data_IF_112846177182
#
_entry.id   IF_112846177182
#
_cell.length_a   1.000
_cell.length_b   1.000
_cell.length_c   1.000
_cell.angle_alpha   90.00
_cell.angle_beta   90.00
_cell.angle_gamma   90.00
#
_symmetry.space_group_name_H-M   'P 1'
#
loop_
_entity.id
_entity.type
_entity.pdbx_description
1 polymer ?
#
# COMPACT_ATOMS: atom_id res chain seq x y z
N UNK A 1 -69.40 10.60 -1.45
CA UNK A 1 -69.29 9.02 -0.36
C UNK A 1 -67.86 9.11 0.01
N UNK A 2 -67.33 9.70 0.25
CA UNK A 2 -65.56 10.34 0.65
C UNK A 2 -65.44 8.84 1.57
N UNK A 3 -65.01 7.61 1.33
CA UNK A 3 -64.21 6.51 1.76
C UNK A 3 -63.38 6.89 2.98
N UNK A 4 -63.62 6.35 3.99
CA UNK A 4 -62.42 6.95 5.10
C UNK A 4 -61.43 6.61 4.85
N UNK A 5 -60.04 7.21 5.47
CA UNK A 5 -58.75 7.08 5.01
C UNK A 5 -57.88 5.65 5.19
N UNK A 6 -57.45 4.89 4.52
CA UNK A 6 -56.10 4.33 4.45
C UNK A 6 -55.15 5.45 4.76
N UNK A 7 -54.20 5.91 5.82
CA UNK A 7 -53.05 6.06 5.62
C UNK A 7 -52.53 5.60 5.17
N UNK A 8 -51.91 5.70 4.06
CA UNK A 8 -50.62 4.90 3.65
C UNK A 8 -49.61 5.02 4.39
N UNK A 9 -49.08 3.80 5.22
CA UNK A 9 -47.65 4.34 5.88
C UNK A 9 -46.68 4.34 4.82
N UNK A 10 -45.85 5.59 4.77
CA UNK A 10 -44.96 6.00 3.32
C UNK A 10 -43.95 4.63 3.24
N UNK A 11 -44.13 4.08 3.74
CA UNK A 11 -43.20 2.57 4.18
C UNK A 11 -43.76 1.88 2.27
N UNK A 12 -45.07 1.79 2.81
CA UNK A 12 -45.55 1.07 1.30
C UNK A 12 -45.42 1.35 0.14
N UNK A 13 -45.52 2.89 0.04
CA UNK A 13 -45.64 3.66 -1.32
C UNK A 13 -43.96 3.71 -2.00
N UNK A 14 -43.19 3.30 -1.26
CA UNK A 14 -41.71 3.06 -1.82
C UNK A 14 -41.69 1.26 -2.25
N UNK A 15 -42.40 0.83 -0.94
CA UNK A 15 -42.24 -0.74 -1.74
C UNK A 15 -42.91 -0.88 -3.06
N UNK A 16 -44.15 -0.02 -3.28
CA UNK A 16 -45.42 0.29 -4.52
C UNK A 16 -44.16 0.47 -5.86
N UNK A 17 -42.74 1.69 -5.15
CA UNK A 17 -42.58 2.00 -6.62
C UNK A 17 -41.51 0.87 -6.54
N UNK A 18 -40.97 -0.03 -5.75
CA UNK A 18 -39.98 -0.83 -6.12
C UNK A 18 -40.31 -1.96 -7.27
N UNK A 19 -41.94 -2.29 -6.70
CA UNK A 19 -42.26 -3.08 -7.27
C UNK A 19 -42.63 -2.86 -8.69
N UNK A 20 -43.18 -1.43 -9.06
CA UNK A 20 -43.27 -0.74 -10.45
C UNK A 20 -41.91 -1.13 -11.35
N UNK A 21 -40.69 -0.93 -10.53
CA UNK A 21 -39.50 -1.25 -11.54
C UNK A 21 -39.52 -2.50 -11.93
N UNK A 22 -39.71 -3.45 -11.09
CA UNK A 22 -38.70 -4.88 -10.99
C UNK A 22 -39.55 -5.44 -12.06
N UNK A 23 -41.18 -4.58 -12.31
CA UNK A 23 -42.53 -5.65 -13.06
C UNK A 23 -42.67 -5.16 -14.29
N UNK A 24 -41.72 -3.93 -14.48
CA UNK A 24 -42.44 -3.18 -15.73
C UNK A 24 -41.02 -3.23 -16.69
N UNK A 25 -41.66 -2.94 -17.94
CA UNK A 25 -40.49 -3.25 -19.58
C UNK A 25 -40.33 -1.56 -19.62
N UNK A 26 -40.97 -0.78 -19.37
CA UNK A 26 -41.29 0.64 -19.22
C UNK A 26 -41.77 1.19 -18.09
N UNK A 27 -40.74 2.03 -17.43
CA UNK A 27 -41.26 2.68 -16.15
C UNK A 27 -41.41 4.01 -16.21
N UNK A 28 -42.75 4.50 -15.91
CA UNK A 28 -43.18 5.76 -16.60
C UNK A 28 -43.16 6.85 -15.09
N UNK A 29 -42.20 7.51 -14.73
CA UNK A 29 -42.34 8.64 -13.49
C UNK A 29 -43.04 9.68 -14.15
N UNK A 30 -43.79 10.17 -13.27
CA UNK A 30 -44.73 11.47 -13.33
C UNK A 30 -45.03 12.19 -12.35
N UNK A 31 -44.46 12.96 -12.25
CA UNK A 31 -44.22 14.88 -11.55
C UNK A 31 -44.96 15.81 -12.14
N UNK A 32 -45.01 16.89 -11.09
CA UNK A 32 -46.09 17.86 -11.38
C UNK A 32 -44.64 18.95 -11.60
N UNK A 33 -44.92 19.98 -12.95
CA UNK A 33 -44.37 20.81 -12.83
C UNK A 33 -42.11 20.85 -13.60
N UNK A 34 -41.41 20.75 -12.57
CA UNK A 34 -39.73 20.61 -13.04
C UNK A 34 -39.60 19.76 -12.97
N UNK A 35 -38.51 19.21 -12.86
CA UNK A 35 -37.57 17.91 -12.42
C UNK A 35 -36.81 18.69 -11.15
N UNK A 36 -36.64 18.65 -10.05
CA UNK A 36 -36.41 19.07 -8.82
C UNK A 36 -35.38 17.75 -8.12
N UNK A 37 -34.75 18.06 -6.95
CA UNK A 37 -33.70 17.41 -5.74
C UNK A 37 -34.69 15.93 -5.81
N UNK A 38 -35.92 16.61 -4.72
CA UNK A 38 -37.01 16.10 -4.28
C UNK A 38 -37.14 14.66 -5.31
N UNK A 39 -37.12 15.02 -6.96
CA UNK A 39 -37.82 13.58 -7.76
C UNK A 39 -36.23 12.80 -7.89
N UNK A 40 -35.36 13.50 -8.01
CA UNK A 40 -34.26 12.83 -8.19
C UNK A 40 -33.73 11.73 -6.91
N UNK A 41 -34.22 12.30 -5.73
CA UNK A 41 -33.41 11.45 -4.96
C UNK A 41 -34.50 10.52 -4.38
N UNK A 42 -36.31 10.76 -4.53
CA UNK A 42 -36.85 9.66 -4.57
C UNK A 42 -36.84 8.18 -5.55
N UNK A 43 -36.12 8.65 -6.74
CA UNK A 43 -36.18 7.90 -8.18
C UNK A 43 -34.92 7.08 -7.61
N UNK A 44 -34.13 7.97 -6.68
CA UNK A 44 -32.39 7.14 -7.03
C UNK A 44 -32.60 6.12 -5.66
N UNK A 45 -33.37 6.51 -4.39
CA UNK A 45 -33.70 5.76 -3.21
C UNK A 45 -34.54 4.60 -4.31
N UNK A 46 -35.61 4.67 -5.27
CA UNK A 46 -36.34 3.29 -5.46
C UNK A 46 -35.65 2.50 -6.29
N UNK A 47 -34.80 2.98 -6.96
CA UNK A 47 -33.41 2.21 -7.93
C UNK A 47 -33.04 1.31 -6.79
N UNK A 48 -32.15 1.69 -5.80
CA UNK A 48 -31.60 0.71 -4.87
C UNK A 48 -32.32 0.16 -3.88
N UNK A 49 -33.47 0.16 -3.83
CA UNK A 49 -34.84 -0.59 -3.06
C UNK A 49 -34.87 -1.81 -4.09
N UNK A 50 -34.99 -1.44 -5.69
CA UNK A 50 -35.36 -2.63 -6.51
C UNK A 50 -34.08 -3.71 -6.57
N UNK A 51 -32.89 -2.90 -6.26
CA UNK A 51 -31.58 -3.90 -6.63
C UNK A 51 -31.51 -4.88 -5.56
N UNK A 52 -31.84 -4.59 -4.22
CA UNK A 52 -32.25 -5.33 -2.99
C UNK A 52 -33.07 -6.58 -3.17
N UNK A 53 -34.62 -6.30 -3.64
CA UNK A 53 -35.16 -7.45 -3.93
C UNK A 53 -34.61 -8.23 -4.65
N UNK A 54 -34.12 -7.76 -5.92
CA UNK A 54 -33.33 -8.74 -7.18
C UNK A 54 -32.76 -9.60 -5.96
N UNK A 55 -31.64 -9.39 -5.28
CA UNK A 55 -30.94 -10.29 -5.10
C UNK A 55 -31.52 -11.30 -3.76
N UNK A 56 -32.64 -10.83 -3.38
CA UNK A 56 -33.36 -12.37 -2.71
C UNK A 56 -34.26 -12.91 -3.08
N UNK A 57 -33.87 -13.04 -4.84
CA UNK A 57 -34.74 -13.79 -5.71
C UNK A 57 -34.12 -15.46 -5.17
N UNK A 58 -34.66 -16.59 -5.14
CA UNK A 58 -33.98 -17.85 -4.92
C UNK A 58 -33.46 -18.13 -6.38
N UNK A 59 -32.46 -19.29 -6.48
CA UNK A 59 -31.45 -19.51 -7.51
C UNK A 59 -32.01 -20.64 -8.46
N UNK A 60 -33.35 -20.71 -8.36
CA UNK A 60 -34.07 -21.67 -9.14
C UNK A 60 -35.11 -21.19 -10.91
N UNK A 61 -34.43 -19.44 -10.68
CA UNK A 61 -34.14 -18.40 -12.12
C UNK A 61 -33.30 -18.15 -12.61
N UNK A 62 -32.38 -17.82 -12.10
CA UNK A 62 -30.61 -17.33 -12.54
C UNK A 62 -29.43 -18.34 -12.70
N UNK A 63 -29.29 -18.62 -14.04
CA UNK A 63 -28.07 -19.18 -14.28
C UNK A 63 -27.17 -18.06 -13.71
N UNK A 64 -26.06 -18.40 -13.20
CA UNK A 64 -24.66 -17.23 -12.54
C UNK A 64 -24.71 -16.07 -13.35
N UNK A 65 -25.03 -15.13 -12.41
CA UNK A 65 -24.73 -13.76 -12.63
C UNK A 65 -23.51 -13.43 -12.35
N UNK A 66 -23.18 -12.55 -13.69
CA UNK A 66 -21.89 -11.52 -13.99
C UNK A 66 -22.22 -10.45 -13.71
N UNK A 67 -21.54 -9.61 -12.79
CA UNK A 67 -21.75 -7.98 -12.67
C UNK A 67 -22.49 -7.48 -14.14
N UNK A 68 -21.55 -7.54 -15.09
CA UNK A 68 -22.38 -7.04 -16.34
C UNK A 68 -23.95 -7.72 -16.91
N UNK A 69 -24.21 -8.53 -16.45
CA UNK A 69 -25.82 -8.97 -16.62
C UNK A 69 -26.94 -7.89 -16.30
N UNK A 70 -26.41 -7.22 -15.10
CA UNK A 70 -27.35 -6.43 -14.21
C UNK A 70 -28.26 -5.28 -15.12
N UNK A 71 -27.70 -5.02 -15.85
CA UNK A 71 -27.81 -3.61 -16.87
C UNK A 71 -29.21 -4.15 -18.13
N UNK A 72 -29.13 -5.47 -18.18
CA UNK A 72 -29.94 -6.60 -19.39
C UNK A 72 -31.61 -6.21 -18.28
N UNK A 73 -32.22 -6.12 -17.30
CA UNK A 73 -33.18 -6.14 -16.71
C UNK A 73 -33.94 -5.08 -16.32
N UNK A 74 -33.03 -4.03 -16.65
CA UNK A 74 -34.03 -2.36 -16.39
C UNK A 74 -34.57 -2.13 -17.09
N UNK A 75 -35.93 -1.87 -16.31
CA UNK A 75 -37.14 -0.91 -17.86
C UNK A 75 -36.35 0.34 -18.11
N UNK A 76 -36.95 0.76 -19.57
CA UNK A 76 -36.38 1.87 -19.90
C UNK A 76 -36.95 2.81 -19.41
N UNK A 77 -36.62 4.23 -18.73
CA UNK A 77 -37.18 5.41 -17.87
C UNK A 77 -37.98 6.23 -18.89
N UNK A 78 -39.13 6.49 -18.84
CA UNK A 78 -40.07 7.66 -18.90
C UNK A 78 -40.60 8.84 -18.29
N UNK A 79 -40.00 9.88 -18.49
CA UNK A 79 -40.15 10.95 -17.24
C UNK A 79 -41.37 11.65 -18.06
N UNK A 80 -42.49 11.84 -17.15
CA UNK A 80 -43.80 12.63 -17.57
C UNK A 80 -43.69 13.49 -16.37
N UNK A 81 -43.65 15.40 -17.24
CA UNK A 81 -43.60 16.33 -16.47
C UNK A 81 -45.18 17.18 -16.06
N UNK A 82 -46.12 16.91 -15.39
CA UNK A 82 -47.24 17.15 -15.80
C UNK A 82 -47.75 18.87 -15.30
N UNK A 83 -48.56 19.51 -16.19
CA UNK A 83 -48.42 21.43 -15.93
C UNK A 83 -46.67 21.78 -16.25
N UNK A 84 -46.27 21.54 -17.27
CA UNK A 84 -44.95 22.44 -17.18
C UNK A 84 -45.08 23.76 -17.71
N UNK A 85 -44.34 24.23 -16.77
CA UNK A 85 -44.84 26.22 -17.09
C UNK A 85 -43.12 26.76 -17.43
N UNK A 86 -42.06 25.87 -17.73
CA UNK A 86 -40.90 26.71 -17.95
C UNK A 86 -40.64 26.62 -19.42
N UNK A 87 -39.87 27.73 -20.07
CA UNK A 87 -39.25 27.79 -21.43
C UNK A 87 -38.64 26.29 -21.83
N UNK A 88 -38.72 26.03 -22.51
CA UNK A 88 -37.73 24.81 -22.94
C UNK A 88 -36.82 25.35 -23.78
N UNK A 89 -35.69 26.56 -22.75
CA UNK A 89 -34.44 26.77 -23.50
C UNK A 89 -33.24 26.81 -22.61
N UNK A 90 -32.46 26.82 -23.14
CA UNK A 90 -31.02 26.66 -22.38
C UNK A 90 -30.23 27.68 -23.35
N UNK A 91 -29.26 28.47 -22.84
CA UNK A 91 -28.01 29.17 -23.52
C UNK A 91 -28.74 29.87 -24.43
N UNK A 92 -29.94 30.56 -24.80
CA UNK A 92 -31.10 30.73 -25.38
C UNK A 92 -31.44 30.23 -26.53
N UNK A 93 -31.36 28.89 -26.86
CA UNK A 93 -31.79 27.99 -27.79
C UNK A 93 -32.92 27.13 -26.84
N UNK A 94 -33.73 27.17 -27.85
CA UNK A 94 -34.75 26.57 -27.44
C UNK A 94 -34.31 24.57 -27.64
N UNK A 95 -34.79 23.79 -26.62
CA UNK A 95 -34.38 22.82 -26.35
C UNK A 95 -35.55 21.47 -26.10
N UNK A 96 -35.34 20.17 -26.76
CA UNK A 96 -36.12 19.39 -26.80
C UNK A 96 -36.41 19.26 -24.85
N UNK A 97 -37.83 18.25 -24.56
CA UNK A 97 -37.64 17.87 -23.58
C UNK A 97 -36.45 16.98 -22.52
N UNK A 98 -36.15 15.92 -23.90
CA UNK A 98 -35.31 14.86 -23.44
C UNK A 98 -33.67 15.48 -23.07
N UNK A 99 -33.36 17.18 -23.83
CA UNK A 99 -32.51 17.67 -24.11
C UNK A 99 -32.32 17.83 -22.17
N UNK A 100 -33.74 18.62 -22.06
CA UNK A 100 -33.86 19.08 -20.40
C UNK A 100 -33.81 18.33 -19.09
N UNK A 101 -34.10 17.02 -19.73
CA UNK A 101 -33.89 15.62 -18.68
C UNK A 101 -32.48 15.40 -18.68
N UNK A 102 -31.54 15.45 -20.02
CA UNK A 102 -30.15 15.26 -19.61
C UNK A 102 -29.76 16.14 -18.78
N UNK A 103 -29.70 17.71 -19.00
CA UNK A 103 -29.30 18.79 -18.56
C UNK A 103 -29.71 18.42 -17.11
N UNK A 104 -30.88 18.51 -16.40
CA UNK A 104 -31.52 17.86 -14.97
C UNK A 104 -30.45 17.00 -14.60
N UNK A 105 -30.12 15.94 -15.12
CA UNK A 105 -29.31 14.82 -14.95
C UNK A 105 -28.00 14.92 -15.04
N UNK A 106 -27.26 16.16 -15.24
CA UNK A 106 -25.75 16.39 -15.82
C UNK A 106 -25.15 16.79 -14.36
N UNK A 107 -23.93 15.91 -14.14
CA UNK A 107 -22.98 15.47 -13.03
C UNK A 107 -22.31 17.01 -13.32
N UNK A 108 -21.87 17.16 -12.16
CA UNK A 108 -20.82 18.60 -11.69
C UNK A 108 -19.54 18.24 -11.68
N UNK A 109 -18.83 19.13 -12.22
CA UNK A 109 -16.69 18.51 -12.40
C UNK A 109 -16.40 18.93 -11.10
N UNK A 110 -16.82 19.00 -10.34
CA UNK A 110 -15.86 20.20 -8.93
C UNK A 110 -16.07 18.60 -7.90
N UNK A 111 -15.06 18.95 -7.09
CA UNK A 111 -14.74 17.45 -6.08
C UNK A 111 -15.39 18.05 -4.26
N UNK A 112 -15.91 18.84 -4.76
CA UNK A 112 -16.59 19.41 -2.87
C UNK A 112 -17.15 17.85 -2.31
N UNK A 113 -17.32 17.63 -1.16
CA UNK A 113 -18.96 16.92 -0.36
C UNK A 113 -19.99 16.82 -0.93
N UNK A 114 -20.34 18.42 -1.30
CA UNK A 114 -21.70 18.59 -1.00
C UNK A 114 -21.98 18.60 -2.90
N UNK A 115 -20.84 18.17 -3.56
CA UNK A 115 -21.13 17.71 -4.94
C UNK A 115 -20.93 16.14 -4.78
N UNK A 116 -20.72 15.45 -4.33
CA UNK A 116 -21.02 14.11 -4.29
C UNK A 116 -22.05 13.46 -3.61
N UNK A 117 -22.93 14.32 -2.78
CA UNK A 117 -24.67 14.14 -2.64
C UNK A 117 -25.12 14.61 -3.97
N UNK A 118 -24.82 15.41 -4.99
CA UNK A 118 -25.36 16.11 -5.70
C UNK A 118 -25.31 15.26 -7.07
N UNK A 119 -23.81 14.50 -7.35
CA UNK A 119 -23.96 13.61 -8.44
C UNK A 119 -24.38 12.35 -8.09
N UNK A 120 -24.52 11.46 -7.22
CA UNK A 120 -24.22 10.28 -7.02
C UNK A 120 -25.89 10.04 -7.11
N UNK A 121 -26.96 10.45 -6.83
CA UNK A 121 -28.76 10.20 -7.41
C UNK A 121 -28.55 10.19 -8.65
N UNK A 122 -27.90 10.79 -9.77
CA UNK A 122 -27.90 11.33 -10.91
C UNK A 122 -26.78 10.52 -11.75
N UNK A 123 -25.88 9.87 -10.90
CA UNK A 123 -25.11 8.88 -11.81
C UNK A 123 -26.01 7.27 -12.02
N UNK A 124 -26.69 7.11 -10.52
CA UNK A 124 -27.16 6.33 -10.51
C UNK A 124 -28.57 5.90 -11.45
N UNK A 125 -29.55 7.57 -11.67
CA UNK A 125 -30.15 7.20 -12.74
C UNK A 125 -29.68 6.73 -13.98
N UNK A 126 -28.56 7.47 -14.48
CA UNK A 126 -27.84 7.30 -15.43
C UNK A 126 -27.37 6.32 -15.96
N UNK A 127 -26.96 5.29 -15.16
CA UNK A 127 -26.64 3.69 -15.00
C UNK A 127 -27.68 3.04 -15.21
N UNK A 128 -28.53 3.46 -14.10
CA UNK A 128 -29.67 2.23 -13.80
C UNK A 128 -30.32 1.84 -15.02
N UNK A 129 -31.33 3.48 -15.71
CA UNK A 129 -31.73 3.28 -16.53
C UNK A 129 -30.65 2.94 -18.20
N UNK A 130 -30.80 2.38 -19.06
CA UNK A 130 -29.95 2.18 -20.41
C UNK A 130 -30.92 3.56 -20.96
N UNK A 131 -32.09 3.83 -21.61
CA UNK A 131 -32.85 4.66 -22.22
C UNK A 131 -33.48 5.54 -21.24
N UNK A 132 -33.69 6.92 -21.09
CA UNK A 132 -34.25 7.56 -20.75
C UNK A 132 -35.52 8.82 -21.27
N UNK A 133 -36.26 9.14 -21.68
CA UNK A 133 -36.82 9.85 -22.00
C UNK A 133 -38.11 11.08 -21.70
N UNK A 134 -38.06 12.00 -21.85
CA UNK A 134 -39.12 12.84 -20.93
C UNK A 134 -40.03 13.36 -22.50
N UNK A 135 -41.45 13.47 -21.65
CA UNK A 135 -42.46 14.17 -21.83
C UNK A 135 -42.82 15.23 -20.97
N UNK A 136 -43.26 16.54 -21.54
CA UNK A 136 -43.80 17.64 -20.67
C UNK A 136 -45.66 17.98 -21.48
N UNK A 137 -46.36 17.67 -20.06
CA UNK A 137 -47.89 18.12 -20.55
C UNK A 137 -48.18 19.72 -19.76
N UNK A 138 -48.95 20.58 -21.18
CA UNK A 138 -49.35 21.53 -20.61
C UNK A 138 -50.66 21.22 -19.87
N UNK A 139 -51.57 22.70 -19.38
CA UNK A 139 -52.31 22.14 -18.39
C UNK A 139 -53.76 21.65 -19.27
N UNK A 140 -54.09 20.59 -18.81
CA UNK A 140 -55.11 19.97 -19.95
C UNK A 140 -56.43 20.98 -20.16
N UNK A 141 -56.87 21.93 -18.79
CA UNK A 141 -57.92 23.06 -18.91
C UNK A 141 -57.26 23.66 -18.33
N UNK A 142 -58.03 24.70 -17.88
CA UNK A 142 -58.50 26.01 -17.01
C UNK A 142 -58.60 25.36 -15.57
N UNK A 143 -57.69 26.04 -14.34
CA UNK A 143 -58.15 25.40 -13.19
C UNK A 143 -58.87 24.74 -12.87
N UNK A 144 -60.64 25.79 -12.93
CA UNK A 144 -62.03 25.93 -12.51
C UNK A 144 -62.32 24.81 -12.96
N UNK A 145 -61.95 24.06 -14.30
CA UNK A 145 -62.72 22.82 -14.95
C UNK A 145 -61.91 21.31 -14.40
N UNK A 146 -60.35 21.83 -13.55
CA UNK A 146 -60.15 20.28 -13.98
C UNK A 146 -60.35 19.41 -12.69
N UNK A 147 -61.68 19.66 -12.25
CA UNK A 147 -61.96 18.44 -10.89
C UNK A 147 -63.30 18.20 -11.91
N UNK A 148 -63.16 18.18 -13.16
CA UNK A 148 -64.39 17.77 -13.92
C UNK A 148 -63.19 17.12 -15.04
N UNK A 149 -62.16 17.24 -15.52
CA UNK A 149 -61.64 16.63 -16.37
C UNK A 149 -61.98 15.06 -16.81
N UNK A 150 -62.43 13.97 -15.90
CA UNK A 150 -62.61 12.72 -16.31
C UNK A 150 -63.55 12.76 -17.77
N UNK A 151 -64.42 14.05 -17.22
CA UNK A 151 -66.08 13.60 -18.15
C UNK A 151 -66.37 15.32 -19.48
N UNK A 152 -64.64 16.01 -19.29
CA UNK A 152 -64.85 16.60 -20.66
C UNK A 152 -64.39 15.95 -21.82
N UNK A 153 -64.80 16.39 -23.11
CA UNK A 153 -64.02 15.74 -24.33
C UNK A 153 -62.80 16.52 -24.86
N UNK A 154 -62.11 16.15 -25.87
CA UNK A 154 -60.85 16.51 -26.28
C UNK A 154 -60.79 18.02 -26.78
N UNK A 155 -62.43 18.21 -27.35
CA UNK A 155 -62.34 19.74 -27.77
C UNK A 155 -62.12 20.52 -26.79
N UNK A 156 -62.65 20.13 -25.89
CA UNK A 156 -62.90 21.01 -24.43
C UNK A 156 -61.45 21.11 -23.71
N UNK A 157 -60.47 20.35 -24.16
CA UNK A 157 -58.68 20.23 -23.60
C UNK A 157 -58.34 21.22 -24.41
N UNK A 158 -57.15 21.57 -23.73
CA UNK A 158 -55.73 22.43 -24.22
C UNK A 158 -55.30 21.47 -25.77
N UNK A 159 -55.51 21.86 -26.56
CA UNK A 159 -55.48 21.60 -28.05
C UNK A 159 -54.00 20.44 -28.14
N UNK A 160 -52.67 21.58 -27.24
CA UNK A 160 -51.54 20.84 -27.15
C UNK A 160 -51.27 19.81 -26.32
N UNK A 161 -52.11 20.33 -25.16
CA UNK A 161 -52.05 18.63 -24.38
C UNK A 161 -51.93 17.42 -24.73
N UNK A 162 -53.55 17.81 -25.71
CA UNK A 162 -54.22 16.73 -26.19
C UNK A 162 -53.35 15.90 -27.30
N UNK A 163 -52.73 16.68 -27.91
CA UNK A 163 -51.62 16.30 -29.12
C UNK A 163 -50.01 15.53 -27.98
N UNK A 164 -49.69 16.72 -27.09
CA UNK A 164 -48.46 16.26 -26.38
C UNK A 164 -49.28 14.49 -25.80
N UNK A 165 -50.30 14.08 -25.44
CA UNK A 165 -50.68 12.75 -24.94
C UNK A 165 -50.44 12.24 -25.82
N UNK A 166 -51.25 12.63 -27.00
CA UNK A 166 -51.34 11.29 -28.58
C UNK A 166 -49.66 10.92 -28.82
N UNK A 167 -48.77 12.11 -28.96
CA UNK A 167 -47.61 11.58 -29.02
C UNK A 167 -46.78 10.78 -27.99
N UNK A 168 -47.21 10.77 -26.49
CA UNK A 168 -46.85 9.96 -25.24
C UNK A 168 -47.47 8.70 -25.53
N UNK A 169 -48.22 8.93 -25.84
CA UNK A 169 -49.18 7.01 -26.38
C UNK A 169 -48.93 6.26 -27.34
N UNK A 170 -48.41 7.26 -28.29
CA UNK A 170 -47.65 6.53 -29.62
C UNK A 170 -46.66 6.12 -29.62
N UNK A 171 -45.69 6.99 -28.33
CA UNK A 171 -44.26 6.46 -27.91
C UNK A 171 -44.08 5.13 -27.26
N UNK A 172 -44.97 5.12 -26.42
CA UNK A 172 -45.21 4.14 -25.36
C UNK A 172 -45.82 2.76 -26.55
N UNK A 173 -46.82 2.55 -26.98
CA UNK A 173 -46.83 1.86 -28.31
C UNK A 173 -45.74 1.34 -28.87
N UNK A 174 -45.29 2.64 -29.82
CA UNK A 174 -44.15 1.46 -30.83
C UNK A 174 -42.92 1.33 -29.86
N UNK A 175 -42.24 1.78 -28.92
CA UNK A 175 -40.98 1.86 -27.81
C UNK A 175 -41.10 0.72 -26.76
N UNK A 176 -42.07 1.02 -25.95
CA UNK A 176 -41.92 -0.16 -24.69
C UNK A 176 -41.89 -1.73 -25.78
N UNK A 177 -40.67 -2.53 -24.73
CA UNK A 177 -40.67 -3.75 -25.05
C UNK A 177 -41.09 -4.86 -24.07
N UNK A 178 -42.03 -5.99 -24.97
CA UNK A 178 -41.71 -6.84 -24.26
C UNK A 178 -40.78 -7.00 -22.49
N UNK A 179 -41.39 -7.55 -21.33
CA UNK A 179 -40.40 -7.86 -20.03
C UNK A 179 -39.62 -9.00 -20.49
N UNK A 180 -38.06 -9.02 -20.48
CA UNK A 180 -37.43 -10.00 -20.26
C UNK A 180 -36.47 -10.45 -19.16
N UNK A 181 -36.50 -11.25 -18.73
CA UNK A 181 -35.54 -11.60 -17.53
C UNK A 181 -34.44 -11.98 -18.17
N UNK A 182 -33.14 -12.20 -17.06
CA UNK A 182 -31.86 -13.31 -17.27
C UNK A 182 -31.63 -14.33 -18.68
N UNK A 183 -31.26 -13.78 -19.85
CA UNK A 183 -31.43 -14.52 -21.01
C UNK A 183 -31.81 -14.66 -21.86
N UNK A 184 -32.54 -13.38 -21.56
CA UNK A 184 -33.54 -12.80 -22.96
C UNK A 184 -35.18 -13.40 -22.72
N UNK A 185 -35.28 -13.77 -21.56
CA UNK A 185 -36.57 -14.86 -21.56
C UNK A 185 -37.75 -13.65 -21.19
N UNK A 186 -38.40 -14.13 -22.22
CA UNK A 186 -39.74 -13.10 -22.19
C UNK A 186 -40.97 -13.51 -21.09
N UNK A 187 -41.24 -12.54 -19.99
CA UNK A 187 -42.29 -12.66 -19.17
C UNK A 187 -43.58 -12.71 -20.07
N UNK A 188 -44.12 -13.46 -19.74
CA UNK A 188 -45.63 -14.00 -19.96
C UNK A 188 -46.51 -13.72 -18.75
N UNK A 189 -47.78 -14.24 -18.88
CA UNK A 189 -49.26 -14.07 -17.61
C UNK A 189 -48.48 -15.02 -16.22
N UNK A 190 -48.15 -16.32 -16.67
CA UNK A 190 -47.71 -16.60 -15.37
C UNK A 190 -45.94 -16.83 -14.62
N UNK A 191 -45.40 -15.87 -15.55
CA UNK A 191 -44.29 -15.80 -15.08
C UNK A 191 -44.22 -14.38 -14.20
N UNK A 192 -45.13 -13.49 -14.92
CA UNK A 192 -45.40 -12.47 -13.85
C UNK A 192 -45.86 -12.51 -13.09
N UNK A 193 -47.20 -13.39 -12.93
CA UNK A 193 -47.45 -13.58 -11.59
C UNK A 193 -46.41 -14.33 -10.28
N UNK A 194 -45.55 -15.67 -11.05
CA UNK A 194 -44.53 -15.72 -10.39
C UNK A 194 -43.44 -14.47 -9.81
N UNK A 195 -43.50 -13.78 -10.18
CA UNK A 195 -42.53 -12.50 -10.19
C UNK A 195 -43.25 -11.59 -9.11
N UNK A 196 -44.72 -11.44 -9.17
CA UNK A 196 -45.37 -10.55 -8.34
C UNK A 196 -45.05 -11.51 -6.91
N UNK A 197 -45.59 -12.95 -6.82
CA UNK A 197 -45.54 -13.67 -5.81
C UNK A 197 -44.07 -13.40 -4.99
N UNK A 198 -42.90 -13.72 -5.61
CA UNK A 198 -41.87 -13.60 -4.60
C UNK A 198 -41.72 -12.34 -4.34
N UNK A 199 -41.88 -11.77 -5.11
CA UNK A 199 -41.39 -10.18 -4.43
C UNK A 199 -41.85 -9.85 -3.48
N UNK A 200 -43.61 -10.02 -3.53
CA UNK A 200 -44.34 -9.35 -2.58
C UNK A 200 -44.43 -10.48 -1.47
N UNK A 201 -43.86 -11.80 -1.17
CA UNK A 201 -43.53 -12.76 -0.53
C UNK A 201 -42.29 -11.99 0.15
N UNK A 202 -41.50 -11.75 -0.27
CA UNK A 202 -39.86 -10.96 -0.18
C UNK A 202 -40.01 -9.77 0.66
N UNK A 203 -41.28 -8.98 0.66
CA UNK A 203 -41.77 -7.57 0.96
C UNK A 203 -42.47 -7.94 2.52
N UNK A 204 -43.15 -9.18 2.79
CA UNK A 204 -44.05 -9.45 3.53
C UNK A 204 -43.39 -10.20 4.45
N UNK A 205 -42.55 -10.90 4.46
CA UNK A 205 -41.65 -11.51 5.19
C UNK A 205 -40.43 -10.79 6.34
N UNK A 206 -41.12 -9.44 5.89
CA UNK A 206 -39.99 -8.26 6.62
C UNK A 206 -38.45 -8.22 6.21
N UNK A 207 -38.14 -8.85 5.29
CA UNK A 207 -36.59 -8.86 4.79
C UNK A 207 -36.52 -7.25 4.38
N UNK A 208 -37.85 -6.22 4.53
CA UNK A 208 -37.08 -4.66 4.25
C UNK A 208 -38.23 -4.41 5.42
N UNK A 209 -37.38 -3.43 6.32
CA UNK A 209 -37.56 -2.89 7.01
C UNK A 209 -37.97 -1.28 6.94
N UNK A 210 -38.43 -0.30 7.67
CA UNK A 210 -39.46 0.78 7.11
C UNK A 210 -38.09 2.16 6.68
N UNK A 211 -38.65 2.92 5.88
CA UNK A 211 -37.83 3.96 4.71
C UNK A 211 -36.77 4.54 5.60
N UNK A 212 -37.16 5.21 6.89
CA UNK A 212 -35.66 5.21 7.60
C UNK A 212 -34.75 4.31 8.30
N UNK A 213 -34.88 3.38 8.75
CA UNK A 213 -34.37 2.06 9.64
C UNK A 213 -34.01 1.29 8.48
N UNK A 214 -34.55 1.10 7.32
CA UNK A 214 -34.08 0.47 6.16
C UNK A 214 -32.34 1.04 5.71
N UNK A 215 -32.56 2.26 5.08
CA UNK A 215 -31.60 3.14 4.82
C UNK A 215 -31.01 2.98 5.32
N UNK A 216 -30.31 3.10 7.23
CA UNK A 216 -29.34 2.82 7.89
C UNK A 216 -28.80 1.82 7.57
N UNK A 217 -30.17 0.83 8.06
CA UNK A 217 -29.48 -1.19 8.33
C UNK A 217 -29.14 -1.17 6.82
N UNK A 218 -29.34 -1.02 5.52
CA UNK A 218 -28.66 -1.16 4.51
C UNK A 218 -27.78 -0.21 4.15
N UNK A 219 -27.31 1.15 4.62
CA UNK A 219 -25.93 1.64 4.65
C UNK A 219 -24.48 0.89 5.99
N UNK A 220 -25.81 0.29 6.79
CA UNK A 220 -24.63 -0.25 7.47
C UNK A 220 -23.70 -1.65 7.19
N UNK A 221 -25.05 -2.43 5.83
CA UNK A 221 -24.30 -3.55 5.75
C UNK A 221 -23.50 -3.59 4.13
N UNK A 222 -23.89 -2.31 3.63
CA UNK A 222 -23.26 -2.19 2.48
C UNK A 222 -21.68 -1.44 2.83
N UNK A 223 -21.82 -0.43 3.68
CA UNK A 223 -20.79 0.06 3.91
C UNK A 223 -19.63 -0.67 5.00
N UNK A 224 -19.98 -2.18 5.95
CA UNK A 224 -19.27 -3.36 6.10
C UNK A 224 -18.86 -3.95 5.18
N UNK A 225 -19.33 -4.13 4.14
CA UNK A 225 -18.98 -5.14 2.62
C UNK A 225 -17.53 -4.41 2.23
N UNK A 226 -18.31 -2.79 2.00
CA UNK A 226 -17.39 -2.03 1.49
C UNK A 226 -16.21 -1.94 1.80
N UNK A 227 -15.93 -1.60 3.20
CA UNK A 227 -15.03 -1.66 4.23
C UNK A 227 -13.95 -2.98 3.48
N UNK A 228 -14.97 -4.48 4.34
CA UNK A 228 -14.15 -5.76 3.45
C UNK A 228 -13.68 -5.13 2.32
N UNK A 229 -13.87 -5.44 1.50
CA UNK A 229 -13.76 -5.29 -0.01
C UNK A 229 -12.46 -3.98 0.06
N UNK A 230 -12.35 -3.14 0.41
CA UNK A 230 -11.55 -1.80 0.56
C UNK A 230 -10.04 -2.38 1.57
N UNK A 231 -10.55 -3.00 2.06
CA UNK A 231 -9.13 -3.66 3.15
C UNK A 231 -8.70 -5.24 1.91
N UNK A 232 -9.14 -6.19 1.70
CA UNK A 232 -9.21 -7.26 0.66
C UNK A 232 -8.07 -6.57 -0.59
N UNK A 233 -8.46 -5.33 -0.93
CA UNK A 233 -7.94 -4.66 -2.16
C UNK A 233 -6.81 -4.41 -1.70
N UNK A 234 -6.27 -3.33 -0.54
CA UNK A 234 -5.25 -3.00 -0.25
C UNK A 234 -4.41 -4.31 0.14
N UNK A 235 -4.90 -5.15 1.17
CA UNK A 235 -3.62 -6.28 1.36
C UNK A 235 -3.51 -6.96 0.34
N UNK A 236 -4.15 -7.15 -1.14
CA UNK A 236 -3.64 -7.53 -2.34
C UNK A 236 -2.87 -6.68 -2.93
N UNK A 237 -2.85 -5.71 -3.18
CA UNK A 237 -1.96 -4.22 -3.82
C UNK A 237 -0.55 -4.25 -3.09
N UNK A 238 -0.78 -4.44 -1.77
CA UNK A 238 0.67 -4.38 -0.61
C UNK A 238 1.34 -5.60 -0.97
N UNK A 239 0.58 -6.87 -0.80
CA UNK A 239 1.16 -7.88 -0.96
C UNK A 239 1.47 -8.38 -2.31
N UNK A 240 1.01 -7.93 -3.39
CA UNK A 240 2.38 -7.91 -4.72
C UNK A 240 3.26 -6.83 -4.81
N UNK A 241 3.16 -5.90 -4.65
CA UNK A 241 4.15 -4.41 -4.83
C UNK A 241 5.22 -4.58 -3.74
N UNK A 242 4.92 -4.78 -2.72
CA UNK A 242 5.75 -4.97 -1.50
C UNK A 242 6.62 -5.77 -1.39
N UNK A 243 8.15 -5.77 -0.99
CA UNK A 243 9.07 -7.05 -1.23
C UNK A 243 9.76 -6.17 0.06
N UNK A 244 9.73 -6.86 1.19
CA UNK A 244 10.77 -6.96 2.85
C UNK A 244 11.85 -7.34 2.55
N UNK A 245 13.14 -6.81 2.67
CA UNK A 245 12.72 -5.27 3.95
C UNK A 245 13.20 -4.38 2.54
N UNK A 246 12.42 -3.30 2.45
CA UNK A 246 12.31 -2.42 1.32
C UNK A 246 14.09 -1.69 1.42
N UNK A 247 14.28 -0.75 0.00
CA UNK A 247 15.71 -0.02 0.61
C UNK A 247 15.24 0.93 1.79
N UNK A 248 14.26 1.88 1.54
CA UNK A 248 14.25 2.92 2.46
C UNK A 248 12.85 2.84 3.00
N UNK A 249 13.05 3.65 3.87
CA UNK A 249 11.48 3.96 4.67
C UNK A 249 10.02 4.61 3.60
N UNK A 250 11.01 5.46 2.93
CA UNK A 250 9.78 6.24 2.36
C UNK A 250 9.64 5.24 1.00
N UNK A 251 9.68 4.05 0.19
CA UNK A 251 9.73 3.11 -0.64
C UNK A 251 8.28 2.58 0.14
N UNK A 252 8.28 1.91 1.10
CA UNK A 252 7.51 1.53 1.39
C UNK A 252 6.26 2.25 1.93
N UNK A 253 6.45 3.83 2.65
CA UNK A 253 5.40 5.02 2.77
C UNK A 253 4.76 5.45 1.36
N UNK A 254 5.61 5.01 0.39
CA UNK A 254 4.70 5.81 -1.08
C UNK A 254 4.15 4.26 -1.21
N UNK A 255 4.11 2.86 -1.41
CA UNK A 255 4.07 1.74 -1.56
C UNK A 255 2.14 2.26 -0.93
N UNK A 256 2.44 2.42 0.18
CA UNK A 256 0.95 2.46 1.10
C UNK A 256 0.36 3.53 1.25
N UNK A 257 0.24 4.76 0.66
CA UNK A 257 0.06 6.09 -0.15
C UNK A 257 -1.23 5.68 -1.35
N UNK A 258 -0.49 4.97 -2.13
CA UNK A 258 -1.22 4.37 -3.25
C UNK A 258 -1.89 3.28 -3.47
N UNK A 259 -1.54 2.47 -2.38
CA UNK A 259 -3.00 1.43 -1.98
C UNK A 259 -3.99 2.04 -1.36
N UNK A 260 -3.57 3.24 -0.24
CA UNK A 260 -4.31 3.47 0.49
C UNK A 260 -5.87 4.16 -0.14
N UNK A 261 -4.91 4.97 -0.92
CA UNK A 261 -5.91 6.12 -2.02
C UNK A 261 -6.65 5.03 -2.85
N UNK A 262 -6.04 3.86 -3.48
CA UNK A 262 -6.56 2.60 -4.63
C UNK A 262 -8.27 2.35 -3.68
N UNK A 263 -7.31 1.94 -2.40
CA UNK A 263 -8.92 1.41 -1.28
C UNK A 263 -10.05 2.55 -0.95
N UNK A 264 -9.50 3.64 -0.73
CA UNK A 264 -10.45 4.72 -0.41
C UNK A 264 -11.29 4.56 -1.66
N UNK A 265 -10.69 4.67 -2.84
CA UNK A 265 -11.31 5.00 -4.29
C UNK A 265 -12.28 3.57 -4.25
N UNK A 266 -12.13 2.59 -3.91
CA UNK A 266 -12.39 1.35 -3.82
C UNK A 266 -13.72 1.84 -2.67
N UNK A 267 -13.44 1.60 -1.27
CA UNK A 267 -15.04 2.60 -0.47
C UNK A 267 -15.91 3.02 -0.70
N UNK A 268 -15.10 4.48 -1.71
CA UNK A 268 -16.45 5.26 -2.23
C UNK A 268 -16.95 4.99 -3.09
N UNK A 269 -17.13 4.06 -4.59
CA UNK A 269 -17.30 3.27 -5.15
C UNK A 269 -18.37 1.95 -4.70
N UNK A 270 -18.20 1.61 -3.46
CA UNK A 270 -19.24 0.88 -3.12
C UNK A 270 -19.89 0.93 -1.83
N UNK A 271 -19.55 1.87 -1.21
CA UNK A 271 -20.56 2.42 -0.08
C UNK A 271 -21.74 3.41 -0.24
N UNK A 272 -22.80 3.96 0.64
CA UNK A 272 -23.76 4.27 0.51
C UNK A 272 -24.02 5.62 2.02
N UNK A 273 -24.57 6.76 1.60
CA UNK A 273 -25.02 7.14 3.37
C UNK A 273 -24.28 6.48 4.22
N UNK A 274 -22.75 7.13 4.82
CA UNK A 274 -22.25 6.92 5.83
C UNK A 274 -22.52 8.18 6.62
N UNK A 275 -23.59 8.43 7.58
CA UNK A 275 -23.71 9.79 8.24
C UNK A 275 -22.50 9.37 9.24
N UNK A 276 -21.97 10.73 9.51
CA UNK A 276 -20.76 10.89 10.10
C UNK A 276 -19.86 10.59 9.60
N UNK A 277 -19.54 9.95 8.32
CA UNK A 277 -18.54 9.30 7.75
C UNK A 277 -17.89 8.30 9.15
N UNK A 278 -18.34 7.46 9.56
CA UNK A 278 -18.26 6.31 10.88
C UNK A 278 -17.45 5.77 10.08
N UNK A 279 -17.87 4.60 9.00
CA UNK A 279 -17.52 3.79 8.42
C UNK A 279 -16.11 4.19 7.37
N UNK A 280 -15.90 5.60 7.08
CA UNK A 280 -15.03 6.05 6.19
C UNK A 280 -13.86 6.18 7.33
N UNK A 281 -13.93 6.20 8.28
CA UNK A 281 -12.91 6.57 9.78
C UNK A 281 -12.87 5.42 10.56
N UNK A 282 -13.36 4.62 10.51
CA UNK A 282 -13.07 2.64 10.66
C UNK A 282 -12.43 2.44 9.89
N UNK A 283 -12.65 2.39 7.89
CA UNK A 283 -11.45 2.12 7.15
C UNK A 283 -10.46 3.17 7.72
N UNK A 284 -10.14 4.27 7.63
CA UNK A 284 -8.97 5.24 7.70
C UNK A 284 -7.91 4.16 9.08
N UNK A 285 -8.87 4.12 10.26
CA UNK A 285 -7.95 3.99 11.18
C UNK A 285 -7.62 1.85 11.12
N UNK A 286 -8.31 1.10 10.15
CA UNK A 286 -7.88 -0.10 9.99
C UNK A 286 -6.24 0.00 9.05
N UNK A 287 -6.49 0.48 8.15
CA UNK A 287 -5.63 1.28 6.99
C UNK A 287 -4.57 1.69 7.83
N UNK A 288 -4.27 2.40 9.26
CA UNK A 288 -3.47 2.89 9.97
C UNK A 288 -2.76 1.62 10.56
N UNK A 289 -3.83 0.82 10.98
CA UNK A 289 -3.35 -0.33 11.98
C UNK A 289 -2.25 -1.03 10.87
N UNK A 290 -2.99 -1.43 9.63
CA UNK A 290 -2.53 -2.06 8.26
C UNK A 290 -0.89 -1.64 7.99
N UNK A 291 -0.58 -0.74 8.12
CA UNK A 291 0.31 0.75 7.90
C UNK A 291 1.67 0.23 9.02
N UNK A 292 1.00 0.12 10.37
CA UNK A 292 1.72 0.00 11.54
C UNK A 292 2.04 -1.30 11.39
N UNK A 293 1.47 -2.40 10.82
CA UNK A 293 2.21 -3.36 11.14
C UNK A 293 2.77 -3.57 10.05
N UNK A 294 3.03 -3.16 8.58
CA UNK A 294 3.79 -3.28 7.79
C UNK A 294 5.63 -2.70 7.89
N UNK A 295 5.23 -1.57 8.76
CA UNK A 295 6.51 -1.04 9.46
C UNK A 295 6.96 -1.59 10.02
N UNK A 296 6.15 -2.72 11.33
CA UNK A 296 7.16 -3.79 11.99
C UNK A 296 7.70 -4.92 11.08
N UNK A 297 6.98 -5.15 10.32
CA UNK A 297 7.28 -6.62 9.82
C UNK A 297 8.90 -6.13 8.82
N UNK A 298 8.59 -4.91 7.95
CA UNK A 298 9.72 -4.40 7.45
C UNK A 298 11.10 -3.82 8.26
N UNK A 299 10.69 -3.48 10.14
CA UNK A 299 11.77 -3.31 10.81
C UNK A 299 12.43 -4.68 11.12
N UNK A 300 11.26 -5.99 11.15
CA UNK A 300 12.13 -6.90 11.76
C UNK A 300 12.84 -7.86 10.52
N UNK A 301 12.00 -7.74 9.69
CA UNK A 301 12.85 -8.06 7.72
C UNK A 301 14.57 -7.28 7.84
N UNK A 302 14.54 -6.31 8.13
CA UNK A 302 15.64 -5.19 7.93
C UNK A 302 16.74 -5.86 8.90
N UNK A 303 16.20 -5.80 10.45
CA UNK A 303 17.17 -6.21 11.69
C UNK A 303 17.93 -7.82 11.04
N UNK A 304 16.97 -8.66 10.83
CA UNK A 304 16.93 -9.79 10.29
C UNK A 304 17.94 -10.23 9.28
N UNK A 305 17.86 -9.42 8.10
CA UNK A 305 18.65 -9.04 6.87
C UNK A 305 20.18 -8.73 7.49
N UNK A 306 20.06 -7.29 8.23
CA UNK A 306 21.27 -6.89 8.15
C UNK A 306 22.06 -7.85 9.48
N UNK A 307 21.64 -8.45 10.47
CA UNK A 307 21.96 -9.44 11.16
C UNK A 307 22.99 -10.41 10.44
N UNK A 308 22.06 -11.13 9.72
CA UNK A 308 22.90 -12.40 8.38
C UNK A 308 23.57 -12.18 7.94
N UNK A 309 23.59 -10.81 7.54
CA UNK A 309 25.22 -9.58 6.18
C UNK A 309 26.19 -9.47 7.30
N UNK A 310 25.65 -9.13 8.71
CA UNK A 310 26.93 -8.73 9.49
C UNK A 310 27.48 -10.31 9.68
N UNK A 311 26.98 -11.31 10.12
CA UNK A 311 27.34 -12.73 10.34
C UNK A 311 28.28 -12.96 9.40
N UNK A 312 27.81 -13.33 7.77
CA UNK A 312 28.52 -13.58 6.79
C UNK A 312 29.99 -12.87 6.12
N UNK A 313 29.65 -11.48 6.27
CA UNK A 313 31.07 -10.38 6.24
C UNK A 313 32.00 -10.53 6.78
N UNK A 314 31.76 -9.88 8.53
CA UNK A 314 32.53 -10.04 9.53
C UNK A 314 32.68 -11.55 10.16
N UNK A 315 32.16 -12.40 9.95
CA UNK A 315 32.26 -13.82 10.68
C UNK A 315 33.82 -14.27 10.34
N UNK A 316 33.91 -14.07 9.20
CA UNK A 316 35.38 -14.47 9.11
C UNK A 316 36.57 -13.75 9.93
N UNK A 317 36.56 -12.38 10.10
CA UNK A 317 37.02 -11.95 10.40
C UNK A 317 37.15 -12.28 12.31
N UNK A 318 36.22 -12.45 12.64
CA UNK A 318 36.20 -12.96 14.11
C UNK A 318 36.93 -13.99 14.29
N UNK A 319 36.50 -14.89 13.26
CA UNK A 319 37.26 -16.43 13.22
C UNK A 319 39.10 -16.01 13.21
N UNK A 320 39.68 -14.95 12.63
CA UNK A 320 40.48 -14.98 12.13
C UNK A 320 41.54 -14.59 13.33
N UNK A 321 40.09 -13.45 14.15
CA UNK A 321 40.95 -12.64 15.73
C UNK A 321 41.02 -14.30 16.48
N UNK A 322 40.03 -14.67 16.64
CA UNK A 322 40.40 -15.85 17.49
C UNK A 322 41.38 -16.49 17.54
N UNK A 323 42.24 -16.90 15.61
CA UNK A 323 43.19 -17.88 15.87
C UNK A 323 44.79 -16.77 15.73
N UNK A 324 44.21 -15.86 16.22
CA UNK A 324 45.65 -15.43 16.45
C UNK A 324 46.71 -14.22 15.28
N UNK A 325 45.53 -14.70 14.40
CA UNK A 325 46.28 -13.47 13.12
C UNK A 325 47.09 -12.51 13.10
N UNK A 326 46.20 -11.46 13.75
CA UNK A 326 46.58 -10.04 14.17
C UNK A 326 46.95 -10.03 15.50
N UNK A 327 47.35 -10.99 16.17
CA UNK A 327 48.78 -11.19 17.24
C UNK A 327 49.96 -10.87 16.89
N UNK A 328 50.44 -10.00 16.34
CA UNK A 328 51.50 -9.87 15.99
C UNK A 328 52.27 -8.56 15.36
N UNK A 329 53.41 -8.03 16.27
CA UNK A 329 53.85 -6.14 15.29
C UNK A 329 52.96 -5.62 14.25
N UNK A 330 52.44 -4.50 14.33
CA UNK A 330 51.76 -3.93 13.02
C UNK A 330 50.35 -4.71 12.82
N UNK A 331 49.73 -5.37 13.90
CA UNK A 331 48.81 -6.07 13.74
C UNK A 331 47.20 -5.36 13.92
N UNK A 332 47.09 -4.37 14.76
CA UNK A 332 45.95 -3.64 14.92
C UNK A 332 45.82 -2.98 13.52
N UNK A 333 47.12 -2.39 13.04
CA UNK A 333 46.55 -1.49 11.89
C UNK A 333 45.65 -2.65 10.49
N UNK A 334 46.84 -3.21 10.44
CA UNK A 334 45.75 -5.07 9.45
C UNK A 334 44.47 -5.27 9.83
N UNK A 335 43.88 -5.11 11.18
CA UNK A 335 42.73 -5.54 11.80
C UNK A 335 41.92 -4.09 11.40
N UNK A 336 42.23 -2.62 11.66
CA UNK A 336 41.54 -1.96 11.50
C UNK A 336 41.30 -1.52 9.66
N UNK A 337 42.74 -1.74 8.85
CA UNK A 337 42.18 -1.53 7.27
C UNK A 337 41.29 -2.65 6.76
N UNK A 338 41.09 -4.51 7.31
CA UNK A 338 40.35 -5.37 7.36
C UNK A 338 39.08 -4.75 7.54
N UNK A 339 38.72 -4.06 8.89
CA UNK A 339 37.46 -3.95 9.73
C UNK A 339 36.74 -2.95 8.77
N UNK A 340 37.78 -1.97 8.02
CA UNK A 340 37.15 -0.63 7.12
C UNK A 340 36.61 -1.16 5.20
N UNK A 341 37.38 -2.64 5.28
CA UNK A 341 36.77 -3.18 4.07
C UNK A 341 35.95 -4.02 3.95
N UNK A 342 35.37 -4.30 5.13
CA UNK A 342 34.24 -5.35 5.18
C UNK A 342 32.83 -4.42 5.42
N UNK A 343 33.09 -3.23 6.17
CA UNK A 343 32.43 -2.09 6.66
C UNK A 343 31.76 -1.36 4.90
N UNK A 344 32.66 -1.49 3.82
CA UNK A 344 32.65 -0.89 2.62
C UNK A 344 31.59 -1.77 1.57
N UNK A 345 31.91 -3.41 1.75
CA UNK A 345 31.26 -4.63 1.59
C UNK A 345 29.87 -4.26 2.00
N UNK A 346 29.99 -4.29 3.40
CA UNK A 346 27.86 -3.91 3.85
C UNK A 346 27.33 -3.00 3.12
N UNK A 347 28.05 -1.87 3.18
CA UNK A 347 27.37 -0.62 2.66
C UNK A 347 27.14 -0.55 0.86
N UNK A 348 27.47 -1.91 0.48
CA UNK A 348 27.52 -2.41 -1.23
C UNK A 348 25.88 -2.94 -1.20
N UNK A 349 26.05 -3.82 -0.30
CA UNK A 349 24.79 -4.90 -0.06
C UNK A 349 23.74 -4.50 -0.11
N UNK A 350 22.76 -4.97 -0.97
CA UNK A 350 21.26 -3.97 -1.96
C UNK A 350 19.96 -4.25 -0.53
N UNK A 351 19.15 -3.24 -0.26
CA UNK A 351 17.99 -3.98 0.33
C UNK A 351 18.30 -4.41 1.65
N UNK A 352 19.19 -3.70 2.23
CA UNK A 352 19.47 -3.87 3.99
C UNK A 352 18.13 -3.38 4.70
N UNK A 353 17.71 -2.57 4.10
CA UNK A 353 16.39 -1.36 5.22
C UNK A 353 17.01 -0.89 5.93
N UNK A 354 15.76 -0.28 6.89
CA UNK A 354 16.13 0.90 7.37
C UNK A 354 16.92 0.64 8.75
N UNK A 355 17.03 -0.57 9.38
CA UNK A 355 17.98 -0.83 10.07
C UNK A 355 19.38 -1.38 10.45
N UNK A 356 20.22 -0.93 8.39
CA UNK A 356 21.06 -1.01 8.10
C UNK A 356 22.52 -0.42 9.02
N UNK A 357 22.12 1.25 9.33
CA UNK A 357 23.04 1.75 10.03
C UNK A 357 23.15 1.48 11.81
N UNK A 358 22.03 1.51 12.16
CA UNK A 358 21.56 0.91 13.58
C UNK A 358 22.28 -0.35 13.90
N UNK A 359 21.76 -1.15 13.01
CA UNK A 359 22.63 -2.57 12.99
C UNK A 359 24.44 -2.57 13.39
N UNK A 360 24.67 -2.31 12.18
CA UNK A 360 26.64 -1.75 11.91
C UNK A 360 26.90 -1.30 12.89
N UNK A 361 26.40 -0.58 13.31
CA UNK A 361 26.83 0.58 14.73
C UNK A 361 26.88 -0.15 15.68
N UNK A 362 25.73 -0.77 16.05
CA UNK A 362 25.50 -1.52 17.33
C UNK A 362 26.79 -2.99 17.63
N UNK A 363 26.97 -2.97 16.06
CA UNK A 363 27.88 -4.76 16.27
C UNK A 363 29.50 -3.58 16.40
N UNK A 364 29.35 -3.06 15.38
CA UNK A 364 30.77 -2.49 15.52
C UNK A 364 31.24 -1.98 17.42
N UNK A 365 30.20 -1.51 18.29
CA UNK A 365 30.73 -1.22 19.27
C UNK A 365 30.40 -2.17 20.29
N UNK A 366 29.73 -3.34 19.74
CA UNK A 366 29.88 -4.31 20.48
C UNK A 366 31.11 -5.28 20.48
N UNK A 367 32.34 -4.87 19.32
CA UNK A 367 33.82 -5.52 18.98
C UNK A 367 34.86 -4.85 19.64
N UNK A 368 34.52 -3.22 20.36
CA UNK A 368 35.16 -1.87 20.66
C UNK A 368 36.40 -3.27 21.08
N UNK A 369 36.04 -3.66 22.53
CA UNK A 369 36.73 -4.27 23.47
C UNK A 369 37.92 -5.58 22.77
N UNK A 370 37.52 -6.16 21.70
CA UNK A 370 38.31 -7.09 20.62
C UNK A 370 39.47 -6.22 19.71
N UNK A 371 38.98 -4.83 19.71
CA UNK A 371 40.04 -4.14 18.85
C UNK A 371 40.78 -3.36 20.05
N UNK A 372 40.50 -3.26 20.89
CA UNK A 372 41.21 -2.87 22.36
C UNK A 372 42.50 -3.80 22.43
N UNK A 373 41.95 -4.96 22.70
CA UNK A 373 42.61 -6.04 23.12
C UNK A 373 43.39 -6.23 21.98
N UNK A 374 43.30 -6.02 20.61
CA UNK A 374 44.48 -6.05 19.22
C UNK A 374 45.70 -5.49 19.63
N UNK A 375 45.15 -3.63 20.16
CA UNK A 375 46.09 -2.51 20.15
C UNK A 375 46.79 -3.24 21.39
N UNK A 376 46.38 -3.56 22.05
CA UNK A 376 47.35 -3.50 23.64
C UNK A 376 48.29 -4.86 23.05
N UNK A 377 47.82 -5.96 22.62
CA UNK A 377 48.62 -7.08 22.27
C UNK A 377 49.52 -6.47 21.05
N UNK A 378 49.46 -5.60 20.14
CA UNK A 378 50.18 -5.27 19.52
C UNK A 378 51.37 -4.39 19.92
N UNK A 379 51.22 -3.31 20.52
CA UNK A 379 51.65 -2.71 21.64
C UNK A 379 52.93 -3.28 22.30
N UNK A 380 52.48 -4.30 22.75
CA UNK A 380 53.25 -5.01 23.66
C UNK A 380 54.18 -6.05 23.02
N UNK A 381 53.96 -6.53 21.68
CA UNK A 381 54.55 -7.48 21.18
C UNK A 381 55.57 -6.59 20.26
N UNK A 382 55.41 -5.33 19.92
CA UNK A 382 56.23 -4.48 19.34
C UNK A 382 57.48 -3.93 19.70
N UNK A 383 57.14 -3.43 21.51
CA UNK A 383 58.13 -3.36 22.19
C UNK A 383 58.97 -4.45 22.96
N UNK A 384 58.70 -5.65 22.89
CA UNK A 384 59.11 -6.70 22.94
C UNK A 384 60.32 -7.08 21.58
N UNK A 385 59.87 -6.61 20.68
CA UNK A 385 60.54 -7.07 19.58
C UNK A 385 61.74 -6.03 19.63
N UNK A 386 61.62 -4.48 19.80
CA UNK A 386 62.62 -3.34 19.53
C UNK A 386 63.37 -4.13 20.86
N UNK A 387 62.97 -4.51 22.06
CA UNK A 387 64.06 -5.05 23.05
C UNK A 387 64.95 -6.00 22.89
N UNK A 388 63.92 -7.04 21.88
CA UNK A 388 64.93 -7.85 21.63
C UNK A 388 66.21 -7.52 20.41
N UNK A 389 65.55 -6.58 19.65
CA UNK A 389 66.65 -6.02 18.85
C UNK A 389 68.02 -5.16 19.33
N UNK A 390 67.09 -4.15 20.41
CA UNK A 390 68.26 -4.05 21.23
C UNK A 390 69.42 -4.76 21.86
N UNK A 391 68.76 -5.48 22.15
CA UNK A 391 69.30 -6.94 23.20
C UNK A 391 70.45 -7.76 22.29
N UNK A 392 69.80 -8.14 20.96
CA UNK A 392 71.10 -8.50 19.64
C UNK A 392 71.63 -7.52 19.09
N UNK A 393 71.45 -6.03 19.09
CA UNK A 393 72.83 -5.31 19.05
C UNK A 393 73.77 -5.47 20.06
N UNK A 394 73.04 -5.42 21.14
CA UNK A 394 74.09 -4.79 22.58
C UNK A 394 75.30 -6.58 22.30
N UNK A 395 74.32 -7.63 22.41
CA UNK A 395 75.67 -8.83 22.43
C UNK A 395 75.76 -8.70 21.50
N UNK A 396 75.42 -8.83 20.23
CA UNK A 396 76.83 -8.54 18.94
C UNK A 396 77.80 -7.93 19.41
N UNK A 397 77.67 -6.44 19.89
CA UNK A 397 78.76 -5.61 19.92
C UNK A 397 79.37 -5.96 20.95
N UNK A 398 79.03 -6.58 21.93
CA UNK A 398 79.67 -7.18 23.17
C UNK A 398 81.04 -8.41 22.33
N UNK A 399 80.10 -9.11 21.80
CA UNK A 399 81.14 -10.34 21.08
C UNK A 399 81.85 -9.92 20.20
N UNK A 400 81.76 -8.58 19.40
CA UNK A 400 82.77 -7.73 19.11
C UNK A 400 84.07 -7.46 19.67
N UNK A 401 83.33 -7.36 20.93
CA UNK A 401 84.82 -6.52 21.29
C UNK A 401 85.60 -7.43 22.10
N UNK A 402 84.95 -8.76 22.45
CA UNK A 402 85.21 -9.83 23.32
C UNK A 402 86.70 -10.46 22.31
N UNK A 403 85.83 -10.66 20.79
CA UNK A 403 86.99 -10.82 19.95
C UNK A 403 87.91 -10.23 19.67
N UNK A 404 88.20 -8.85 19.47
CA UNK A 404 88.78 -7.51 19.47
C UNK A 404 89.76 -8.06 20.71
N UNK A 405 89.27 -8.29 22.22
CA UNK A 405 89.93 -8.42 23.30
C UNK A 405 90.63 -9.32 23.16
N UNK A 406 90.50 -10.54 22.71
CA UNK A 406 91.09 -12.31 21.89
C UNK A 406 92.53 -12.35 21.60
N UNK A 407 91.79 -11.52 20.44
CA UNK A 407 92.98 -10.99 19.40
C UNK A 407 94.29 -10.39 20.02
N UNK A 408 93.28 -8.93 20.66
CA UNK A 408 95.02 -8.48 21.64
C UNK A 408 95.59 -9.17 22.44
N UNK A 409 94.98 -9.90 23.26
CA UNK A 409 95.50 -10.85 24.33
C UNK A 409 97.04 -12.11 23.69
N UNK A 410 95.89 -12.56 22.17
CA UNK A 410 96.84 -13.65 21.82
C UNK A 410 98.02 -13.11 21.37
N UNK A 411 98.48 -11.29 20.50
CA UNK A 411 99.32 -11.01 20.17
C UNK A 411 100.19 -10.66 21.10
N UNK A 412 99.60 -10.18 22.51
CA UNK A 412 100.57 -10.09 23.62
C UNK A 412 101.07 -10.87 24.58
N UNK A 413 100.65 -12.29 24.34
CA UNK A 413 101.16 -13.64 24.39
C UNK A 413 102.44 -13.92 22.99
N UNK A 414 101.88 -13.73 22.01
CA UNK A 414 103.38 -14.01 21.05
C UNK A 414 104.38 -13.37 21.08
N UNK A 415 103.86 -12.07 21.55
CA UNK A 415 104.85 -11.03 21.85
C UNK A 415 105.50 -11.62 23.36
N UNK A 416 105.12 -11.94 24.09
CA UNK A 416 106.11 -12.00 25.21
C UNK A 416 106.68 -13.21 25.07
N UNK A 417 106.20 -14.57 24.18
CA UNK A 417 106.91 -15.44 23.71
C UNK A 417 108.05 -15.35 22.67
N UNK A 418 108.04 -14.43 22.24
CA UNK A 418 109.40 -13.99 21.23
C UNK A 418 110.51 -12.91 22.03
N UNK A 419 109.77 -11.91 22.90
CA UNK A 419 110.81 -11.93 24.08
C UNK A 419 111.57 -12.53 24.99
N UNK A 420 110.55 -13.62 25.21
CA UNK A 420 111.13 -14.77 26.34
C UNK A 420 112.28 -15.84 25.66
N UNK A 421 111.92 -16.03 24.17
CA UNK A 421 112.45 -17.21 23.47
C UNK A 421 113.92 -15.68 22.94
N UNK A 422 113.65 -14.71 22.63
CA UNK A 422 115.14 -14.02 22.72
C UNK A 422 115.71 -13.57 23.97
N UNK A 423 115.40 -13.59 25.18
CA UNK A 423 115.88 -13.75 26.30
C UNK A 423 116.64 -15.00 26.65
N UNK A 424 115.75 -15.88 26.24
CA UNK A 424 116.59 -17.57 25.93
C UNK A 424 117.69 -17.50 25.06
N UNK A 425 117.74 -16.82 23.55
CA UNK A 425 119.06 -16.61 23.14
C UNK A 425 119.73 -15.84 23.41
N UNK A 426 119.74 -14.81 23.98
CA UNK A 426 120.81 -14.00 24.92
C UNK A 426 121.34 -14.59 26.02
N UNK A 427 120.80 -15.63 26.99
CA UNK A 427 120.90 -16.19 28.03
C UNK A 427 122.04 -16.92 27.73
N UNK A 428 121.63 -17.94 26.30
CA UNK A 428 122.33 -19.16 25.73
C UNK A 428 123.77 -18.20 25.26
N UNK A 429 123.64 -16.87 24.62
CA UNK A 429 124.92 -16.30 24.09
C UNK A 429 125.62 -15.71 24.83
N UNK A 430 124.83 -15.34 26.25
CA UNK A 430 125.84 -15.30 27.48
C UNK A 430 126.73 -16.02 28.00
N UNK A 431 125.88 -17.42 28.28
CA UNK A 431 126.85 -18.86 28.85
C UNK A 431 127.66 -19.26 27.89
N UNK A 432 127.91 -19.35 26.22
CA UNK A 432 128.53 -19.42 25.44
C UNK A 432 129.89 -18.70 26.03
N UNK A 433 129.19 -17.58 26.00
CA UNK A 433 130.71 -16.23 26.39
C UNK A 433 131.44 -16.67 27.81
N UNK A 434 130.70 -17.19 28.51
CA UNK A 434 131.40 -17.36 29.69
C UNK A 434 131.56 -18.18 29.68
N UNK A 435 131.59 -19.73 28.90
CA UNK A 435 131.94 -20.82 28.35
C UNK A 435 133.20 -20.55 28.17
N UNK A 436 133.29 -19.58 26.98
CA UNK A 436 134.43 -18.75 25.93
C UNK A 436 135.39 -17.81 27.36
N UNK A 437 135.07 -17.63 27.92
CA UNK A 437 136.20 -16.85 29.27
C UNK A 437 136.62 -17.78 30.36
N UNK A 438 135.85 -18.75 30.11
CA UNK A 438 136.07 -19.83 31.06
C UNK A 438 137.48 -20.96 30.44
N UNK A 439 137.29 -20.95 29.23
CA UNK A 439 138.55 -21.73 28.52
C UNK A 439 139.50 -20.85 28.22
N UNK A 440 139.39 -19.45 28.27
CA UNK A 440 140.48 -18.37 28.40
C UNK A 440 140.99 -18.76 29.85
N UNK A 441 140.67 -18.38 30.65
CA UNK A 441 140.95 -18.63 32.08
C UNK A 441 141.90 -19.85 32.24
N UNK A 442 141.84 -20.96 31.98
CA UNK A 442 142.76 -22.21 32.32
C UNK A 442 143.58 -22.15 31.15
N UNK A 443 144.30 -21.20 30.07
CA UNK A 443 144.87 -21.18 29.22
C UNK A 443 146.10 -20.02 30.28
N UNK A 444 146.22 -19.14 31.22
CA UNK A 444 146.79 -18.11 31.76
C UNK A 444 147.09 -18.90 33.13
#
# INVERSE_FOLDING_TARGET
MFAPGYKGDQNNDTQIFALAILLSSTFVYNTMNKIDQRAIDLLHYVIELSNQLRTVSPPDLDGVEDAADAVNFCPDLVWTLRDFYLSLEADGKHITADDYLENSLKLKEDTDENHKNFNLPRHCIQTFFARKKCFVFDSPTHRKKLAHLPTLHNNELDPDFVQQVADFCSYIFHHSKAKTLSGSIKVNGPRLESLVLTYVNAISSGNLPSMENTVLALAQIKNSAAIQKAIAHYDQQMAQKVQLPTENLQELLDLHRTSEKEAIEVFINNSFKDVDQRFQKELETLLEAKQDDFRKQNLEASSDRCSALLQDIFGPLEEYVKQGVYSKPGGHRLFIQKREELKAKYYQEPRKGIQAEEALQNYLQSKESVSDAILQTDLALTAKEKERKEAYLKAEAATRRLEEIQRQNQQMMEERERQHQEQLRQMEIHRAQQLAQQQMAWEH
#
